data_IF_428332184352
#
_entry.id   IF_428332184352
#
_cell.length_a   1.000
_cell.length_b   1.000
_cell.length_c   1.000
_cell.angle_alpha   90.00
_cell.angle_beta   90.00
_cell.angle_gamma   90.00
#
_symmetry.space_group_name_H-M   'P 1'
#
loop_
_entity.id
_entity.type
_entity.pdbx_description
1 polymer ?
#
# COMPACT_ATOMS: atom_id res chain seq x y z
N UNK A 1 -42.67 -8.81 79.10
CA UNK A 1 -41.72 -8.11 78.78
C UNK A 1 -40.49 -8.38 78.40
N UNK A 2 -40.42 -7.12 77.34
CA UNK A 2 -38.81 -6.80 76.50
C UNK A 2 -38.15 -7.89 75.63
N UNK A 3 -37.83 -8.32 74.54
CA UNK A 3 -38.32 -6.98 73.77
C UNK A 3 -37.91 -7.16 72.26
N UNK A 4 -37.62 -6.54 71.20
CA UNK A 4 -36.62 -5.99 70.23
C UNK A 4 -36.72 -6.71 68.92
N UNK A 5 -36.88 -6.64 67.87
CA UNK A 5 -36.65 -5.98 66.44
C UNK A 5 -35.30 -6.62 66.27
N UNK A 6 -35.49 -7.35 64.87
CA UNK A 6 -34.12 -7.53 63.59
C UNK A 6 -34.69 -7.89 62.43
N UNK A 7 -35.03 -7.55 61.30
CA UNK A 7 -35.03 -7.04 60.42
C UNK A 7 -34.70 -8.31 59.59
N UNK A 8 -35.61 -8.44 58.36
CA UNK A 8 -35.49 -8.65 56.66
C UNK A 8 -34.21 -7.89 56.03
N UNK A 9 -33.70 -9.10 56.24
CA UNK A 9 -32.95 -9.07 54.23
C UNK A 9 -32.47 -10.63 53.91
N UNK A 10 -33.75 -10.59 53.12
CA UNK A 10 -33.09 -11.24 51.99
C UNK A 10 -32.74 -11.13 50.95
N UNK A 11 -31.17 -11.29 50.46
CA UNK A 11 -30.29 -10.74 49.62
C UNK A 11 -30.77 -12.09 48.50
N UNK A 12 -31.91 -11.38 47.07
CA UNK A 12 -31.60 -12.06 45.99
C UNK A 12 -30.62 -11.52 45.05
N UNK A 13 -29.80 -12.54 45.18
CA UNK A 13 -28.61 -12.32 44.51
C UNK A 13 -28.91 -12.38 42.89
N UNK A 14 -29.37 -11.42 41.76
CA UNK A 14 -29.89 -11.30 40.54
C UNK A 14 -28.35 -11.42 39.88
N UNK A 15 -28.65 -12.35 39.20
CA UNK A 15 -27.07 -13.14 37.96
C UNK A 15 -28.38 -12.63 36.91
N UNK A 16 -27.43 -11.53 36.64
CA UNK A 16 -27.55 -11.15 35.20
C UNK A 16 -26.45 -11.76 34.42
N UNK A 17 -26.89 -12.77 33.73
CA UNK A 17 -26.50 -12.82 32.45
C UNK A 17 -26.02 -12.53 31.33
N UNK A 18 -24.52 -11.36 31.51
CA UNK A 18 -24.63 -10.73 30.60
C UNK A 18 -24.36 -11.75 29.36
N UNK A 19 -25.78 -11.55 28.37
CA UNK A 19 -25.57 -12.30 26.92
C UNK A 19 -24.69 -11.42 26.46
N UNK A 20 -23.94 -11.75 25.51
CA UNK A 20 -23.22 -11.06 24.51
C UNK A 20 -23.88 -10.45 23.36
N UNK A 21 -23.81 -8.87 23.54
CA UNK A 21 -24.58 -8.83 22.41
C UNK A 21 -24.51 -8.94 21.23
N UNK A 22 -24.47 -9.59 20.27
CA UNK A 22 -23.37 -9.48 18.90
C UNK A 22 -23.26 -7.89 18.64
N UNK A 23 -22.01 -7.85 17.94
CA UNK A 23 -22.25 -6.40 17.06
C UNK A 23 -23.38 -6.41 16.61
N UNK A 24 -23.83 -5.65 15.89
CA UNK A 24 -24.46 -5.72 14.66
C UNK A 24 -23.70 -5.70 13.84
N UNK A 25 -23.32 -6.18 12.84
CA UNK A 25 -22.21 -5.58 11.61
C UNK A 25 -23.41 -4.70 11.27
N UNK A 26 -23.19 -3.05 10.69
CA UNK A 26 -23.53 -1.91 10.21
C UNK A 26 -23.52 -2.75 8.96
N UNK A 27 -24.80 -2.79 7.80
CA UNK A 27 -25.05 -3.63 6.63
C UNK A 27 -24.42 -2.28 6.08
N UNK A 28 -23.15 -2.68 5.52
CA UNK A 28 -22.44 -1.45 4.37
C UNK A 28 -23.18 -2.07 3.21
N UNK A 29 -24.16 -2.45 3.12
CA UNK A 29 -24.86 -2.37 1.48
C UNK A 29 -24.94 -0.72 0.59
N UNK A 30 -24.27 -0.87 -0.24
CA UNK A 30 -24.39 0.64 -1.08
C UNK A 30 -23.09 1.62 -0.65
N UNK A 31 -22.60 1.61 0.28
CA UNK A 31 -21.73 2.54 0.86
C UNK A 31 -20.09 1.63 0.65
N UNK A 32 -18.80 2.66 -0.28
CA UNK A 32 -17.59 2.49 -0.78
C UNK A 32 -16.98 3.06 -0.04
N UNK A 33 -16.44 2.97 0.19
CA UNK A 33 -14.86 3.78 1.16
C UNK A 33 -13.42 3.52 0.12
N UNK A 34 -12.32 4.35 0.26
CA UNK A 34 -11.03 4.30 -0.30
C UNK A 34 -10.25 5.28 0.67
N UNK A 35 -9.06 4.64 0.68
CA UNK A 35 -8.17 5.51 1.63
C UNK A 35 -7.01 5.41 0.54
N UNK A 36 -6.22 6.00 0.57
CA UNK A 36 -4.47 5.95 -0.10
C UNK A 36 -3.79 6.73 0.55
N UNK A 37 -1.91 6.24 0.02
CA UNK A 37 -1.06 7.21 0.92
C UNK A 37 0.06 7.21 -0.57
N UNK A 38 0.83 8.65 -0.37
CA UNK A 38 1.77 8.59 -1.32
C UNK A 38 3.39 8.84 -0.26
N UNK A 39 3.15 7.75 0.80
CA UNK A 39 4.37 7.68 1.03
C UNK A 39 4.14 8.61 2.54
N UNK A 40 4.84 8.28 4.16
CA UNK A 40 5.02 8.56 4.81
C UNK A 40 6.30 9.04 5.37
N UNK A 41 6.24 10.59 5.70
CA UNK A 41 7.66 10.97 6.78
C UNK A 41 7.31 12.40 6.75
N UNK A 42 8.57 13.39 7.54
CA UNK A 42 8.53 13.99 8.30
C UNK A 42 9.49 14.97 6.70
N UNK A 43 8.55 16.27 6.06
CA UNK A 43 9.10 17.24 5.42
C UNK A 43 8.86 18.37 6.65
N UNK A 44 9.91 18.53 7.17
CA UNK A 44 9.66 19.78 7.75
C UNK A 44 8.75 21.30 6.70
N UNK A 45 8.26 21.27 6.64
CA UNK A 45 7.20 22.47 5.81
C UNK A 45 8.08 23.24 5.92
N UNK A 46 9.05 23.45 6.56
CA UNK A 46 9.78 25.24 5.79
C UNK A 46 11.35 24.44 4.53
N UNK A 47 10.97 22.97 4.27
CA UNK A 47 11.23 22.73 3.05
C UNK A 47 10.91 22.01 1.70
N UNK A 48 9.46 22.48 2.12
CA UNK A 48 8.84 22.33 0.74
C UNK A 48 7.61 23.42 0.61
N UNK A 49 8.23 23.62 -0.65
CA UNK A 49 7.42 25.29 -1.13
C UNK A 49 5.96 24.90 -1.64
N UNK A 50 4.88 26.21 -1.42
CA UNK A 50 3.60 25.75 -1.50
C UNK A 50 3.24 24.99 -3.01
N UNK A 51 4.06 25.64 -3.63
CA UNK A 51 3.57 24.87 -5.31
C UNK A 51 4.21 23.53 -5.41
N UNK A 52 4.99 22.94 -4.75
CA UNK A 52 5.51 21.34 -4.23
C UNK A 52 4.45 20.91 -3.84
N UNK A 53 3.75 21.38 -2.48
CA UNK A 53 2.84 20.84 -1.79
C UNK A 53 1.36 20.47 -2.71
N UNK A 54 1.06 22.11 -3.63
CA UNK A 54 -0.33 21.80 -4.09
C UNK A 54 0.43 20.36 -5.99
N UNK A 55 1.64 20.44 -6.14
CA UNK A 55 1.84 19.49 -6.99
C UNK A 55 1.65 17.80 -6.63
N UNK A 56 1.82 17.56 -5.05
CA UNK A 56 2.31 16.19 -4.18
C UNK A 56 0.29 16.10 -3.95
N UNK A 57 -0.03 16.89 -3.42
CA UNK A 57 -1.87 17.21 -3.28
C UNK A 57 -2.40 16.60 -4.83
N UNK A 58 -2.10 17.14 -6.12
CA UNK A 58 -2.59 17.10 -6.97
C UNK A 58 -2.63 15.96 -7.79
N UNK A 59 -1.31 15.21 -7.31
CA UNK A 59 -0.85 13.53 -8.00
C UNK A 59 -2.24 13.00 -7.00
N UNK A 60 -1.83 12.61 -5.92
CA UNK A 60 -2.85 12.38 -4.68
C UNK A 60 -4.65 12.10 -5.00
N UNK A 61 -4.95 13.29 -5.54
CA UNK A 61 -6.09 13.81 -5.85
C UNK A 61 -6.35 12.98 -7.26
N UNK A 62 -6.08 13.06 -7.96
CA UNK A 62 -6.12 12.32 -9.45
C UNK A 62 -5.73 10.85 -9.61
N UNK A 63 -4.94 10.47 -8.37
CA UNK A 63 -5.14 8.61 -7.80
C UNK A 63 -6.42 7.90 -7.29
N UNK A 64 -6.96 9.31 -6.17
CA UNK A 64 -7.96 9.14 -5.80
C UNK A 64 -9.35 9.02 -6.32
N UNK A 65 -9.30 10.07 -7.13
CA UNK A 65 -11.10 10.16 -8.72
C UNK A 65 -10.30 9.25 -8.86
N UNK A 66 -9.60 8.53 -9.31
CA UNK A 66 -9.83 6.87 -10.12
C UNK A 66 -10.30 5.79 -9.22
N UNK A 67 -9.80 6.01 -8.40
CA UNK A 67 -9.97 4.90 -7.33
C UNK A 67 -11.38 5.19 -7.21
N UNK A 68 -11.74 6.34 -6.62
CA UNK A 68 -13.15 6.78 -6.52
C UNK A 68 -14.34 6.46 -7.39
N UNK A 69 -14.01 6.63 -8.76
CA UNK A 69 -14.42 6.31 -9.99
C UNK A 69 -15.42 5.35 -9.90
N UNK A 70 -14.06 4.20 -10.03
CA UNK A 70 -14.63 2.60 -9.81
C UNK A 70 -15.37 2.22 -9.01
N UNK A 71 -15.13 2.76 -8.24
CA UNK A 71 -16.39 2.40 -6.62
C UNK A 71 -17.65 2.75 -6.59
N UNK A 72 -17.38 4.39 -7.08
CA UNK A 72 -18.90 4.81 -7.54
C UNK A 72 -19.61 4.37 -8.96
N UNK A 73 -18.97 3.35 -9.49
CA UNK A 73 -19.76 2.83 -10.78
C UNK A 73 -19.93 1.26 -10.60
N UNK A 74 -19.72 1.03 -9.00
CA UNK A 74 -20.19 -0.34 -8.97
C UNK A 74 -18.58 -1.33 -9.14
N UNK A 75 -17.52 -1.00 -9.47
CA UNK A 75 -16.53 -1.57 -9.61
C UNK A 75 -16.30 -2.47 -8.14
N UNK A 76 -14.91 -3.20 -8.21
CA UNK A 76 -14.82 -4.04 -6.73
C UNK A 76 -13.81 -3.73 -6.51
N UNK A 77 -13.56 -3.67 -5.10
CA UNK A 77 -12.22 -2.77 -4.26
C UNK A 77 -11.05 -3.39 -4.74
N UNK A 78 -10.43 -4.26 -5.33
CA UNK A 78 -9.31 -5.13 -6.05
C UNK A 78 -9.24 -3.98 -7.46
N UNK A 79 -10.27 -3.35 -8.26
CA UNK A 79 -9.73 -2.78 -9.23
C UNK A 79 -9.82 -1.22 -8.73
N UNK A 80 -10.45 -0.70 -7.99
CA UNK A 80 -10.23 0.61 -7.43
C UNK A 80 -8.84 0.72 -6.99
N UNK A 81 -8.09 -0.22 -6.01
CA UNK A 81 -7.13 -0.23 -5.04
C UNK A 81 -5.68 -0.25 -6.46
N UNK A 82 -6.02 -1.15 -7.92
CA UNK A 82 -5.29 -1.37 -8.43
C UNK A 82 -5.13 -0.28 -9.43
N UNK A 83 -6.38 0.33 -9.92
CA UNK A 83 -6.17 1.70 -10.40
C UNK A 83 -5.70 3.05 -10.23
N UNK A 84 -5.86 3.57 -8.64
CA UNK A 84 -5.02 4.11 -7.38
C UNK A 84 -3.25 4.07 -7.68
N UNK A 85 -3.08 2.65 -7.63
CA UNK A 85 -1.49 2.10 -8.15
C UNK A 85 -1.02 2.21 -9.12
N UNK A 86 -1.68 2.20 -9.63
CA UNK A 86 -0.74 2.30 -11.36
C UNK A 86 -0.56 3.73 -11.49
N UNK A 87 -1.43 4.76 -11.34
CA UNK A 87 -1.58 6.15 -11.71
C UNK A 87 -0.46 6.81 -10.49
N UNK A 88 -0.13 5.91 -9.12
CA UNK A 88 1.20 6.49 -8.44
C UNK A 88 2.32 6.04 -8.89
N UNK A 89 2.22 5.24 -9.46
CA UNK A 89 3.82 4.67 -10.35
C UNK A 89 3.93 4.97 -11.56
N UNK A 90 2.70 5.32 -12.40
CA UNK A 90 3.08 6.45 -13.25
C UNK A 90 3.71 8.15 -13.33
N UNK A 91 3.31 8.41 -11.93
CA UNK A 91 3.76 10.08 -11.36
C UNK A 91 5.50 10.04 -10.64
N UNK A 92 6.08 10.36 -11.40
CA UNK A 92 7.52 10.19 -11.36
C UNK A 92 7.94 11.14 -9.52
N UNK A 93 6.64 11.41 -8.52
CA UNK A 93 7.03 12.39 -7.77
C UNK A 93 6.85 10.95 -6.83
N UNK A 94 6.43 9.95 -6.96
CA UNK A 94 6.17 9.08 -6.27
C UNK A 94 7.33 7.89 -6.01
N UNK A 95 7.93 7.38 -5.29
CA UNK A 95 9.04 6.15 -5.13
C UNK A 95 8.15 4.92 -5.49
N UNK A 96 7.28 4.73 -6.45
CA UNK A 96 7.25 3.24 -6.83
C UNK A 96 6.79 3.45 -8.20
N UNK A 97 7.56 2.82 -9.33
CA UNK A 97 7.48 2.43 -10.69
C UNK A 97 8.22 3.86 -10.96
N UNK A 98 7.61 4.55 -11.85
CA UNK A 98 8.47 6.14 -12.64
C UNK A 98 8.65 6.60 -11.04
N UNK A 99 9.98 7.18 -10.95
CA UNK A 99 10.46 7.83 -9.74
C UNK A 99 10.85 7.06 -8.78
N UNK A 100 10.89 5.73 -8.88
CA UNK A 100 11.65 5.13 -8.38
C UNK A 100 13.05 5.64 -7.05
N UNK A 101 13.20 5.43 -6.58
CA UNK A 101 14.72 5.44 -5.99
C UNK A 101 15.74 4.77 -6.14
N UNK A 102 17.25 5.07 -6.27
CA UNK A 102 18.26 4.34 -7.13
C UNK A 102 18.76 3.18 -6.17
N UNK A 103 19.03 1.82 -6.33
CA UNK A 103 19.51 1.38 -5.53
C UNK A 103 21.25 1.58 -5.55
N UNK A 104 22.35 1.45 -4.99
CA UNK A 104 23.73 1.59 -4.50
C UNK A 104 24.98 1.71 -5.55
N UNK A 105 24.16 0.88 -7.14
CA UNK A 105 24.56 0.65 -8.25
C UNK A 105 23.87 1.54 -9.17
N UNK A 106 23.09 2.59 -8.34
CA UNK A 106 22.77 3.27 -9.39
C UNK A 106 21.38 2.47 -10.57
N UNK A 107 20.96 2.00 -10.62
CA UNK A 107 19.69 1.12 -11.26
C UNK A 107 18.58 0.89 -10.17
N UNK A 108 17.18 0.71 -10.49
CA UNK A 108 16.05 0.03 -9.79
C UNK A 108 15.35 -1.37 -9.57
N UNK A 109 14.72 -1.35 -8.68
CA UNK A 109 14.35 -2.31 -8.26
C UNK A 109 13.00 -2.25 -7.33
N UNK A 110 11.73 -3.11 -7.59
CA UNK A 110 10.79 -2.26 -7.34
C UNK A 110 9.99 -3.78 -7.21
N UNK A 111 9.58 -3.11 -6.06
CA UNK A 111 8.55 -4.34 -5.27
C UNK A 111 7.06 -4.03 -5.06
N UNK A 112 6.12 -4.89 -4.97
CA UNK A 112 4.57 -4.31 -4.99
C UNK A 112 3.36 -5.81 -4.38
N UNK A 113 2.59 -5.67 -3.80
CA UNK A 113 1.41 -6.86 -3.61
C UNK A 113 -0.05 -6.18 -3.83
N UNK A 114 -0.85 -6.84 -3.67
CA UNK A 114 -2.20 -6.84 -3.63
C UNK A 114 -2.63 -7.76 -3.38
N UNK A 115 -3.90 -8.39 -2.19
CA UNK A 115 -4.68 -9.00 -1.73
C UNK A 115 -6.26 -8.18 -1.52
N UNK A 116 -6.96 -9.32 -2.11
CA UNK A 116 -8.45 -9.35 -1.96
C UNK A 116 -8.83 -10.12 -0.60
N UNK A 117 -9.57 -9.27 -0.24
CA UNK A 117 -9.86 -10.15 1.41
C UNK A 117 -10.76 -11.11 1.53
N UNK A 118 -11.73 -11.13 0.29
CA UNK A 118 -12.71 -12.18 0.20
C UNK A 118 -12.50 -13.34 0.02
N UNK A 119 -11.37 -13.81 -0.33
CA UNK A 119 -11.02 -15.04 -0.26
C UNK A 119 -9.47 -15.38 0.44
N UNK A 120 -8.84 -13.80 0.58
CA UNK A 120 -7.83 -13.75 0.78
C UNK A 120 -6.80 -14.18 0.44
N UNK A 121 -6.98 -14.71 -1.22
CA UNK A 121 -6.10 -14.16 -2.11
C UNK A 121 -5.08 -13.13 -2.65
N UNK A 122 -3.66 -13.56 -2.52
CA UNK A 122 -2.75 -12.27 -3.02
C UNK A 122 -1.97 -12.59 -4.00
N UNK A 123 -1.23 -11.63 -4.37
CA UNK A 123 -0.03 -11.41 -5.61
C UNK A 123 0.67 -10.60 -4.73
N UNK A 124 2.42 -10.62 -5.10
CA UNK A 124 3.11 -9.94 -4.96
C UNK A 124 4.64 -10.17 -6.15
N UNK A 125 5.77 -9.13 -6.08
CA UNK A 125 6.70 -9.40 -6.27
C UNK A 125 7.95 -8.12 -5.75
N UNK A 126 9.68 -8.94 -5.84
CA UNK A 126 10.12 -8.07 -5.71
C UNK A 126 11.25 -7.87 -6.40
N UNK A 127 12.16 -7.14 -6.79
CA UNK A 127 13.31 -6.55 -6.98
C UNK A 127 13.04 -6.76 -8.19
N UNK A 128 12.19 -6.55 -9.07
CA UNK A 128 11.93 -6.55 -10.74
C UNK A 128 12.19 -5.41 -11.34
N UNK A 129 12.92 -5.20 -12.40
CA UNK A 129 13.91 -3.49 -12.80
C UNK A 129 13.56 -3.43 -14.25
N UNK A 130 12.46 -4.07 -14.58
CA UNK A 130 11.90 -3.67 -15.85
C UNK A 130 10.30 -3.37 -16.33
N UNK A 131 9.46 -4.00 -15.27
CA UNK A 131 7.96 -3.80 -15.50
C UNK A 131 7.99 -2.74 -14.56
N UNK A 132 6.90 -2.12 -16.21
CA UNK A 132 6.32 -0.78 -15.44
C UNK A 132 5.68 -0.47 -14.77
N UNK A 133 4.78 -1.57 -14.70
CA UNK A 133 3.89 -1.45 -13.35
C UNK A 133 3.39 -2.31 -12.43
N UNK A 134 4.58 -2.62 -11.35
CA UNK A 134 4.69 -3.43 -10.45
C UNK A 134 3.70 -4.28 -10.21
N UNK A 135 2.36 -3.18 -10.05
CA UNK A 135 1.41 -3.76 -8.90
C UNK A 135 0.65 -4.41 -9.95
N UNK A 136 0.45 -4.43 -11.28
CA UNK A 136 -0.22 -4.78 -12.59
C UNK A 136 0.62 -6.48 -12.40
N UNK A 137 1.81 -6.56 -12.31
CA UNK A 137 2.35 -7.70 -11.85
C UNK A 137 1.99 -8.92 -11.05
N UNK A 138 1.73 -8.03 -9.83
CA UNK A 138 1.65 -9.01 -8.62
C UNK A 138 0.17 -8.84 -8.63
N UNK A 139 -0.62 -8.46 -9.63
CA UNK A 139 -2.35 -8.76 -9.49
C UNK A 139 -2.09 -10.23 -10.67
N UNK A 140 -1.53 -10.18 -11.74
CA UNK A 140 -0.90 -11.44 -12.43
C UNK A 140 -0.37 -12.48 -11.80
N UNK A 141 0.56 -12.05 -10.57
CA UNK A 141 0.84 -13.73 -9.86
C UNK A 141 -0.36 -14.09 -9.35
N UNK A 142 -1.24 -13.24 -8.59
CA UNK A 142 -2.35 -13.75 -8.45
C UNK A 142 -3.56 -14.42 -8.83
N UNK A 143 -3.32 -13.79 -10.36
CA UNK A 143 -4.36 -14.52 -11.04
C UNK A 143 -4.31 -15.66 -11.81
N UNK A 144 -3.03 -15.62 -12.89
CA UNK A 144 -2.21 -15.85 -13.41
C UNK A 144 -1.24 -17.35 -13.40
N UNK A 145 -1.01 -17.29 -11.89
CA UNK A 145 -0.22 -18.33 -11.48
C UNK A 145 -1.04 -19.33 -10.59
N UNK A 146 -0.11 -20.10 -10.50
CA UNK A 146 -0.57 -21.06 -8.69
C UNK A 146 0.68 -20.60 -7.49
N UNK A 147 1.08 -19.64 -7.64
CA UNK A 147 1.84 -18.99 -6.48
C UNK A 147 1.33 -17.67 -6.23
N UNK A 148 1.75 -17.18 -5.34
CA UNK A 148 1.60 -16.17 -4.16
C UNK A 148 2.89 -14.89 -4.84
N UNK A 149 4.01 -14.92 -4.59
CA UNK A 149 5.17 -14.22 -4.89
C UNK A 149 6.09 -14.70 -5.74
N UNK A 150 7.03 -13.39 -6.64
CA UNK A 150 8.24 -13.78 -7.55
C UNK A 150 8.57 -13.10 -7.23
N UNK A 151 10.01 -13.25 -7.71
CA UNK A 151 10.99 -11.79 -7.50
C UNK A 151 11.95 -12.30 -8.63
N UNK A 152 12.65 -11.40 -9.00
CA UNK A 152 14.02 -11.24 -9.99
C UNK A 152 13.57 -11.15 -11.51
N UNK A 153 14.33 -12.10 -12.23
CA UNK A 153 14.67 -12.19 -13.41
C UNK A 153 13.30 -12.99 -14.00
N UNK A 154 12.96 -14.06 -13.19
CA UNK A 154 12.18 -15.00 -12.74
C UNK A 154 10.82 -14.29 -12.74
N UNK A 155 10.17 -12.95 -11.95
CA UNK A 155 9.27 -12.11 -12.36
C UNK A 155 8.60 -11.44 -13.19
N UNK A 156 9.78 -10.87 -13.85
CA UNK A 156 10.24 -10.40 -15.00
C UNK A 156 10.00 -11.04 -16.44
N UNK A 157 10.69 -12.37 -16.19
CA UNK A 157 10.04 -13.65 -17.16
C UNK A 157 8.66 -13.89 -17.17
N UNK A 158 7.84 -14.29 -16.28
CA UNK A 158 6.23 -13.96 -16.31
C UNK A 158 5.68 -12.87 -16.51
N UNK A 159 6.37 -11.52 -16.21
CA UNK A 159 5.68 -10.46 -17.10
C UNK A 159 5.56 -10.69 -18.39
N UNK A 160 6.82 -10.81 -19.25
CA UNK A 160 6.43 -11.33 -20.57
C UNK A 160 5.65 -12.05 -21.06
N UNK A 161 5.68 -13.41 -20.33
CA UNK A 161 4.59 -14.00 -20.47
C UNK A 161 2.87 -13.62 -20.42
N UNK A 162 2.87 -13.11 -19.82
CA UNK A 162 1.85 -12.37 -19.16
C UNK A 162 1.22 -11.01 -20.03
N UNK A 163 2.32 -10.48 -21.55
CA UNK A 163 1.89 -9.71 -22.00
C UNK A 163 1.99 -7.93 -21.42
N UNK A 164 2.84 -7.83 -20.61
CA UNK A 164 3.22 -6.57 -19.67
C UNK A 164 3.94 -5.80 -20.41
N UNK A 165 3.96 -4.45 -20.14
CA UNK A 165 4.84 -3.85 -20.55
C UNK A 165 5.96 -3.50 -19.57
N UNK A 166 7.34 -4.19 -20.59
CA UNK A 166 8.48 -3.94 -20.26
C UNK A 166 9.26 -2.23 -21.11
N UNK A 167 9.90 -1.82 -20.29
CA UNK A 167 10.56 -1.14 -20.22
C UNK A 167 11.81 -0.65 -19.80
N UNK A 168 12.81 -0.23 -20.61
CA UNK A 168 14.33 0.09 -20.23
C UNK A 168 14.80 0.62 -19.20
N UNK A 169 15.09 0.59 -17.94
CA UNK A 169 15.82 0.98 -16.56
C UNK A 169 15.42 2.39 -16.43
N UNK A 170 15.76 3.32 -17.62
CA UNK A 170 16.01 4.73 -17.60
C UNK A 170 14.65 5.46 -17.49
N UNK A 171 13.60 4.66 -17.97
CA UNK A 171 12.19 5.20 -17.60
C UNK A 171 12.14 5.45 -16.33
N UNK A 172 12.39 4.87 -15.08
CA UNK A 172 12.26 5.07 -13.85
C UNK A 172 12.98 6.07 -12.76
N UNK A 173 13.79 6.69 -14.04
CA UNK A 173 14.70 7.89 -13.36
C UNK A 173 14.10 8.83 -13.42
N UNK A 174 14.71 9.75 -12.46
CA UNK A 174 14.65 11.16 -12.37
C UNK A 174 15.69 11.70 -11.56
N UNK A 175 16.00 13.33 -11.89
CA UNK A 175 17.25 13.91 -11.68
C UNK A 175 16.95 13.74 -9.73
N UNK A 176 16.00 14.24 -9.08
CA UNK A 176 16.04 14.35 -8.04
C UNK A 176 16.49 13.68 -7.39
N UNK A 177 15.61 12.03 -7.83
CA UNK A 177 16.40 10.96 -7.07
C UNK A 177 17.80 10.23 -7.32
N UNK A 178 18.57 11.08 -8.22
CA UNK A 178 19.47 10.56 -8.76
C UNK A 178 20.71 11.36 -7.81
N UNK A 179 20.28 12.85 -7.96
CA UNK A 179 20.88 13.55 -6.84
C UNK A 179 20.87 13.29 -5.24
N UNK A 180 19.53 12.63 -4.62
CA UNK A 180 19.74 11.70 -3.54
C UNK A 180 20.64 11.00 -3.18
N UNK A 181 21.03 10.17 -4.08
CA UNK A 181 21.41 8.87 -4.32
C UNK A 181 23.35 9.65 -4.46
N UNK A 182 23.25 10.29 -4.79
CA UNK A 182 24.81 11.14 -5.10
C UNK A 182 24.72 11.82 -3.79
N UNK A 183 23.90 12.83 -2.83
CA UNK A 183 24.26 13.28 -1.95
C UNK A 183 24.53 12.13 -0.46
N UNK A 184 24.24 10.91 -0.85
CA UNK A 184 23.89 9.65 0.06
C UNK A 184 25.54 9.17 0.05
N UNK A 185 25.74 8.94 -1.05
CA UNK A 185 27.63 8.57 -1.61
C UNK A 185 28.40 9.17 -0.49
N UNK A 186 28.38 11.01 -1.30
CA UNK A 186 28.97 11.83 -0.52
C UNK A 186 29.37 12.02 0.82
N UNK A 187 27.99 11.89 1.40
CA UNK A 187 28.16 12.48 3.01
C UNK A 187 28.11 11.00 3.68
N UNK A 188 28.07 9.67 3.10
CA UNK A 188 28.11 8.85 4.15
C UNK A 188 26.72 8.80 4.99
N UNK A 189 25.47 9.50 4.54
CA UNK A 189 24.39 9.52 5.26
C UNK A 189 23.32 8.32 5.08
N UNK A 190 22.76 7.76 6.78
CA UNK A 190 22.19 6.47 6.36
C UNK A 190 20.98 6.97 5.91
N UNK A 191 20.32 5.49 4.98
CA UNK A 191 19.02 5.77 3.94
C UNK A 191 18.24 6.78 4.48
N UNK A 192 17.62 6.58 5.70
CA UNK A 192 16.91 7.15 6.58
C UNK A 192 16.97 8.87 6.82
N UNK A 193 18.46 9.11 6.63
CA UNK A 193 18.38 10.66 6.48
C UNK A 193 18.74 11.30 5.34
N UNK A 194 18.42 10.64 4.29
CA UNK A 194 18.90 10.99 2.84
C UNK A 194 17.12 10.94 2.12
N UNK A 195 16.37 10.08 2.95
CA UNK A 195 14.88 10.10 2.45
C UNK A 195 14.29 11.53 3.09
N UNK A 196 14.24 12.57 2.14
CA UNK A 196 12.84 13.49 2.45
C UNK A 196 11.55 12.18 2.26
N UNK A 197 11.00 11.89 3.40
CA UNK A 197 10.17 10.63 3.24
C UNK A 197 9.22 10.57 2.36
N UNK A 198 8.98 10.27 1.32
CA UNK A 198 7.81 10.32 0.09
C UNK A 198 8.79 8.95 -0.57
N UNK A 199 7.79 7.87 0.18
CA UNK A 199 8.47 6.40 -0.89
C UNK A 199 7.44 5.45 -0.92
N UNK A 200 6.66 5.37 -0.28
CA UNK A 200 5.83 3.99 -0.58
C UNK A 200 4.61 4.11 -1.29
N UNK A 201 3.81 3.77 -1.85
CA UNK A 201 2.02 4.34 -2.43
C UNK A 201 1.38 3.36 -1.99
N UNK A 202 0.18 3.25 -1.60
CA UNK A 202 -0.72 2.20 -1.43
C UNK A 202 -2.22 2.92 -1.61
N UNK A 203 -2.85 1.62 -1.10
CA UNK A 203 -4.56 2.09 -1.45
C UNK A 203 -5.17 0.67 -0.41
N UNK A 204 -6.40 1.48 0.12
CA UNK A 204 -7.44 0.42 0.71
C UNK A 204 -8.73 0.76 0.29
N UNK A 205 -9.53 -0.42 -0.29
CA UNK A 205 -10.69 -0.06 -0.82
C UNK A 205 -11.62 -1.15 0.42
N UNK A 206 -13.08 -0.41 0.09
CA UNK A 206 -14.06 -1.06 0.76
C UNK A 206 -15.10 -1.04 -0.66
N UNK A 207 -16.01 -2.35 -1.00
CA UNK A 207 -16.63 -1.15 -2.22
C UNK A 207 -18.14 -1.76 -1.60
N UNK A 208 -19.00 -1.57 -2.17
CA UNK A 208 -20.74 -1.83 -2.47
C UNK A 208 -20.95 -3.26 -2.37
N UNK A 209 -20.42 -4.20 -2.54
CA UNK A 209 -20.59 -5.35 -1.64
C UNK A 209 -20.03 -6.09 -0.29
N UNK A 210 -19.25 -4.71 -0.05
CA UNK A 210 -18.35 -4.71 1.43
C UNK A 210 -17.24 -5.83 1.40
N UNK A 211 -16.61 -6.15 0.18
CA UNK A 211 -15.54 -6.78 -0.05
C UNK A 211 -14.26 -5.40 0.21
N UNK A 212 -13.20 -6.11 0.92
CA UNK A 212 -12.28 -5.35 1.23
C UNK A 212 -11.03 -5.97 -0.07
N UNK A 213 -10.16 -4.61 -0.29
CA UNK A 213 -8.98 -4.93 -0.89
C UNK A 213 -7.72 -4.01 -0.55
N UNK A 214 -6.91 -4.61 -0.53
CA UNK A 214 -5.40 -3.50 0.10
C UNK A 214 -4.53 -3.68 -0.99
N UNK A 215 -3.49 -2.82 -1.39
CA UNK A 215 -1.69 -2.76 -2.27
C UNK A 215 -1.05 -1.82 -2.18
N UNK A 216 0.06 -2.38 -2.10
CA UNK A 216 0.90 -1.19 -1.90
C UNK A 216 2.54 -1.34 -2.96
N UNK A 217 3.22 -0.36 -3.30
CA UNK A 217 4.02 -0.80 -4.12
C UNK A 217 5.38 0.28 -3.85
N UNK A 218 6.28 0.21 -4.33
CA UNK A 218 7.83 0.92 -3.91
C UNK A 218 9.13 0.96 -4.62
N UNK A 219 9.77 1.63 -4.87
CA UNK A 219 11.48 1.41 -5.18
C UNK A 219 11.97 0.93 -3.99
N UNK A 220 11.36 0.68 -2.94
CA UNK A 220 12.21 0.54 -1.98
C UNK A 220 12.98 1.86 -0.81
N UNK A 221 14.11 1.96 -0.82
CA UNK A 221 15.30 2.69 -0.19
C UNK A 221 16.35 3.37 -0.62
N UNK A 222 16.32 4.48 -1.23
CA UNK A 222 17.64 5.08 -2.00
C UNK A 222 19.11 4.40 -1.23
N UNK A 223 20.05 4.19 -1.97
CA UNK A 223 21.16 3.44 -2.07
C UNK A 223 21.12 2.12 -1.06
N UNK A 224 19.61 1.53 -1.59
CA UNK A 224 19.94 -0.05 -0.70
C UNK A 224 20.49 -1.14 -1.82
N UNK A 225 21.21 -1.90 -0.83
CA UNK A 225 22.03 -2.85 -1.59
C UNK A 225 21.76 -4.29 -0.98
N UNK A 226 22.25 -4.66 -2.38
CA UNK A 226 22.43 -6.33 -2.56
C UNK A 226 20.81 -6.83 -2.66
N UNK A 227 20.10 -6.33 -3.30
CA UNK A 227 18.74 -6.89 -3.74
C UNK A 227 17.58 -7.21 -2.26
N UNK A 228 17.89 -5.53 -1.54
CA UNK A 228 17.07 -5.94 -0.05
C UNK A 228 16.06 -5.94 -0.75
N UNK A 229 14.85 -6.26 -0.21
CA UNK A 229 13.33 -6.30 -0.22
C UNK A 229 12.91 -6.19 1.01
N UNK A 230 12.13 -4.94 0.87
CA UNK A 230 11.27 -4.41 2.15
C UNK A 230 9.82 -5.25 2.66
N UNK A 231 8.99 -4.23 3.10
CA UNK A 231 7.70 -4.80 3.57
C UNK A 231 6.60 -4.86 2.42
N UNK A 232 6.79 -3.56 1.57
CA UNK A 232 5.44 -3.59 0.34
C UNK A 232 5.26 -4.98 -0.18
N UNK A 233 6.26 -6.05 -0.81
CA UNK A 233 5.64 -7.35 -1.19
C UNK A 233 5.29 -8.35 -0.35
N UNK A 234 5.84 -8.25 1.05
CA UNK A 234 5.47 -9.28 2.28
C UNK A 234 4.01 -9.02 2.76
N UNK A 235 3.43 -9.89 2.38
CA UNK A 235 1.82 -10.38 2.72
C UNK A 235 1.62 -10.20 4.51
N UNK A 236 1.14 -9.48 4.77
CA UNK A 236 0.79 -9.14 6.32
C UNK A 236 1.88 -8.83 7.15
N UNK A 237 2.89 -8.03 6.19
CA UNK A 237 3.92 -6.60 6.60
C UNK A 237 3.35 -5.35 5.81
N UNK A 238 3.88 -4.84 4.62
CA UNK A 238 3.33 -3.98 3.59
C UNK A 238 1.94 -3.78 3.31
N UNK A 239 1.22 -5.12 2.98
CA UNK A 239 -0.34 -5.19 2.48
C UNK A 239 -0.86 -6.11 3.09
N UNK A 240 -1.83 -6.20 3.77
CA UNK A 240 -3.24 -7.25 4.43
C UNK A 240 -4.54 -6.91 3.88
N UNK A 241 -5.60 -7.72 3.68
CA UNK A 241 -7.15 -7.28 3.34
C UNK A 241 -7.71 -8.71 3.84
N UNK A 242 -8.74 -8.47 4.77
CA UNK A 242 -9.28 -9.89 5.14
C UNK A 242 -11.01 -8.78 5.84
#
# INVERSE_FOLDING_TARGET
MRGFFTQLAAVFALAIAAFPVPALADNHEGQWSIAIHGGAGTIARENMSAEAEAEYRAGLQVALDAGAKVLAEGGTAMNAVEAVILILEDDPKFNAGRGAVYTWEGGHELDASIMDGRDRDAGAVAGVTNVRNPILLARKVMTDSPHVMLSGEGAETFAAEQGLDLVPGEYFDTDSRREALERMKARQLSALDVDLKFGTVGAVALDMEGNLAAGTSTGGMTGKRWNRIGDAPVIGAGTYAD
#
